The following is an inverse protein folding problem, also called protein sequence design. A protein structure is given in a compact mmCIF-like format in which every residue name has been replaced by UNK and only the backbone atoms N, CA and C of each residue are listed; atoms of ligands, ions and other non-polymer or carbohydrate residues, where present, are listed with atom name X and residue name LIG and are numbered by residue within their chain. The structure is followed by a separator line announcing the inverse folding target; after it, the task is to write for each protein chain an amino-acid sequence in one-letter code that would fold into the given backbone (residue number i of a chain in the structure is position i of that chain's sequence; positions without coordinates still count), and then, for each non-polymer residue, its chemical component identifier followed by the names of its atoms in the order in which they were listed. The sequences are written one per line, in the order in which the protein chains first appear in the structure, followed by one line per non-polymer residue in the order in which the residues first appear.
data_IF_758031272969
#
_entry.id   IF_758031272969
#
_cell.length_a   1.000
_cell.length_b   1.000
_cell.length_c   1.000
_cell.angle_alpha   90.00
_cell.angle_beta   90.00
_cell.angle_gamma   90.00
#
_symmetry.space_group_name_H-M   'P 1'
#
loop_
_entity.id
_entity.type
_entity.pdbx_description
1 polymer ?
#
# COMPACT_ATOMS: atom_id res chain seq x y z
N UNK A 1 28.16 5.47 15.32
CA UNK A 1 26.68 5.97 16.06
C UNK A 1 25.78 6.54 15.20
N UNK A 2 25.31 5.27 13.87
CA UNK A 2 24.83 6.20 12.81
C UNK A 2 23.69 5.90 13.06
N UNK A 3 22.42 6.44 12.68
CA UNK A 3 21.06 6.10 12.93
C UNK A 3 19.86 7.15 13.18
N UNK A 4 20.45 8.60 12.37
CA UNK A 4 19.37 9.21 12.02
C UNK A 4 18.57 8.69 10.83
N UNK A 5 17.18 8.02 11.13
CA UNK A 5 16.66 6.96 10.42
C UNK A 5 15.31 8.35 9.77
N UNK A 6 16.03 9.24 8.96
CA UNK A 6 15.38 10.28 8.80
C UNK A 6 14.23 9.35 7.54
N UNK A 7 13.11 9.72 7.91
CA UNK A 7 12.28 9.92 6.83
C UNK A 7 12.46 10.61 5.59
N UNK A 8 11.97 10.25 4.66
CA UNK A 8 12.11 11.21 3.41
C UNK A 8 10.95 12.07 3.27
N UNK A 9 11.39 13.18 3.07
CA UNK A 9 10.62 14.39 3.08
C UNK A 9 9.75 14.97 1.62
N UNK A 10 10.19 14.35 0.38
CA UNK A 10 9.54 14.57 -0.73
C UNK A 10 8.45 13.41 -1.05
N UNK A 11 8.62 12.26 -0.33
CA UNK A 11 7.59 11.54 -0.73
C UNK A 11 6.86 10.64 0.56
N UNK A 12 5.90 10.18 0.11
CA UNK A 12 5.50 9.46 1.22
C UNK A 12 6.19 7.75 1.82
N UNK A 13 6.41 7.33 3.12
CA UNK A 13 6.69 6.69 3.63
C UNK A 13 5.68 5.12 4.15
N UNK A 14 6.38 4.42 3.40
CA UNK A 14 5.10 2.51 4.11
C UNK A 14 5.75 2.34 5.09
N UNK A 15 4.84 2.76 5.91
CA UNK A 15 4.65 2.02 7.55
C UNK A 15 3.73 0.77 7.71
N UNK A 16 3.91 0.47 8.98
CA UNK A 16 2.37 0.08 9.69
C UNK A 16 2.50 -0.32 10.79
N UNK A 17 1.23 -0.29 10.82
CA UNK A 17 0.68 -0.26 12.12
C UNK A 17 0.21 -1.85 12.71
N UNK A 18 0.65 -2.01 13.57
CA UNK A 18 0.29 -3.82 14.29
C UNK A 18 -0.38 -3.72 15.64
N UNK A 19 -1.49 -4.42 16.06
CA UNK A 19 -2.65 -4.67 16.59
C UNK A 19 -2.16 -6.09 17.16
N UNK A 20 -1.72 -6.47 18.18
CA UNK A 20 -2.48 -7.94 18.85
C UNK A 20 -3.36 -8.04 20.05
N UNK A 21 -4.45 -8.46 19.35
CA UNK A 21 -5.50 -8.36 20.42
C UNK A 21 -4.67 -10.03 21.17
N UNK A 22 -4.64 -9.99 22.18
CA UNK A 22 -4.40 -11.24 23.22
C UNK A 22 -5.41 -11.46 24.19
N UNK A 23 -5.61 -12.57 23.61
CA UNK A 23 -7.27 -13.14 24.37
C UNK A 23 -6.49 -13.32 25.84
N UNK A 24 -7.86 -13.29 26.78
CA UNK A 24 -7.97 -13.35 28.17
C UNK A 24 -7.81 -15.24 28.20
N UNK A 25 -7.10 -15.85 29.21
CA UNK A 25 -6.61 -17.35 29.54
C UNK A 25 -7.99 -17.54 29.29
N UNK A 26 -8.15 -18.70 28.80
CA UNK A 26 -9.43 -19.78 28.86
C UNK A 26 -8.98 -20.72 29.96
N UNK A 27 -10.29 -20.81 30.92
CA UNK A 27 -10.30 -21.75 31.93
C UNK A 27 -10.63 -23.56 31.84
N UNK A 28 -11.18 -23.54 30.50
CA UNK A 28 -11.27 -24.84 29.70
C UNK A 28 -10.44 -25.86 29.66
N UNK A 29 -10.15 -26.89 30.08
CA UNK A 29 -9.08 -28.39 29.43
C UNK A 29 -9.85 -28.60 27.64
N UNK A 30 -9.18 -28.43 26.94
CA UNK A 30 -8.72 -28.81 25.90
C UNK A 30 -9.70 -27.15 24.98
N UNK A 31 -9.30 -26.29 25.31
CA UNK A 31 -9.87 -25.26 24.34
C UNK A 31 -9.11 -24.58 23.53
N UNK A 32 -9.52 -24.46 22.08
CA UNK A 32 -8.36 -24.08 21.13
C UNK A 32 -8.84 -22.07 21.11
N UNK A 33 -7.24 -21.17 21.42
CA UNK A 33 -7.41 -20.26 21.58
C UNK A 33 -6.54 -19.06 20.28
N UNK A 34 -7.95 -18.09 19.79
CA UNK A 34 -7.54 -17.67 18.82
C UNK A 34 -7.09 -16.35 19.29
N UNK A 35 -6.17 -15.79 18.70
CA UNK A 35 -5.11 -14.36 19.07
C UNK A 35 -5.12 -13.98 17.61
N UNK A 36 -5.51 -12.50 17.53
CA UNK A 36 -5.75 -11.74 16.49
C UNK A 36 -5.01 -10.78 16.47
N UNK A 37 -4.21 -10.59 15.05
CA UNK A 37 -2.86 -9.61 14.37
C UNK A 37 -3.46 -8.63 13.62
N UNK A 38 -3.86 -7.56 13.65
CA UNK A 38 -4.26 -6.96 12.49
C UNK A 38 -3.16 -5.83 12.27
N UNK A 39 -2.37 -5.99 11.06
CA UNK A 39 -1.36 -5.06 10.30
C UNK A 39 -1.86 -4.12 9.54
N UNK A 40 -1.84 -3.00 9.72
CA UNK A 40 -2.85 -1.90 8.92
C UNK A 40 -1.27 -1.17 8.20
N UNK A 41 -1.35 -0.60 6.93
CA UNK A 41 -0.64 -0.29 6.21
C UNK A 41 -0.80 1.55 6.69
N UNK A 42 0.27 2.35 7.07
CA UNK A 42 0.30 3.21 7.74
C UNK A 42 1.31 4.18 6.43
N UNK A 43 0.40 5.05 5.92
CA UNK A 43 1.36 6.03 4.78
C UNK A 43 1.46 7.01 6.01
N UNK A 44 3.17 7.28 6.20
CA UNK A 44 3.89 8.45 6.12
C UNK A 44 3.64 9.68 5.21
N UNK A 45 3.16 11.09 5.43
CA UNK A 45 3.38 11.69 4.58
C UNK A 45 3.86 13.35 5.06
N UNK A 46 4.78 13.61 4.44
CA UNK A 46 5.70 14.39 4.95
C UNK A 46 4.84 16.00 4.70
N UNK A 47 5.08 17.09 5.39
CA UNK A 47 4.28 18.50 5.14
C UNK A 47 4.84 18.72 3.93
N UNK A 48 5.58 18.85 3.65
CA UNK A 48 6.22 18.95 1.98
C UNK A 48 5.12 18.63 0.73
N UNK A 49 4.32 17.62 0.59
CA UNK A 49 3.91 16.92 -0.30
C UNK A 49 2.31 16.61 0.29
N UNK A 50 1.68 17.93 1.34
CA UNK A 50 0.90 17.82 1.77
C UNK A 50 -0.39 18.09 0.61
N UNK A 51 -1.47 17.00 0.85
CA UNK A 51 -2.52 16.54 -0.33
C UNK A 51 -3.90 16.62 0.00
N UNK A 52 -4.59 17.29 -0.27
CA UNK A 52 -6.22 17.19 0.03
C UNK A 52 -6.82 16.77 -1.22
N UNK A 53 -7.43 15.18 -0.81
CA UNK A 53 -7.99 14.66 -2.16
C UNK A 53 -9.41 15.86 -2.35
N UNK A 54 -9.47 15.67 -3.76
CA UNK A 54 -11.00 16.48 -3.82
C UNK A 54 -11.50 15.81 -5.06
N UNK A 55 -12.73 15.53 -6.02
CA UNK A 55 -12.96 15.52 -7.12
C UNK A 55 -12.32 15.66 -8.16
N UNK A 56 -11.43 16.75 -8.13
CA UNK A 56 -10.80 17.67 -8.83
C UNK A 56 -9.21 17.34 -9.16
N UNK A 57 -9.03 16.89 -7.87
CA UNK A 57 -7.59 16.79 -7.73
C UNK A 57 -7.08 15.04 -6.47
N UNK A 58 -6.96 13.84 -8.03
CA UNK A 58 -6.90 12.33 -7.51
C UNK A 58 -5.55 12.24 -7.91
N UNK A 59 -4.45 12.21 -7.10
CA UNK A 59 -2.89 11.93 -7.85
C UNK A 59 -3.46 10.13 -8.11
N UNK A 60 -4.67 9.53 -7.78
CA UNK A 60 -4.68 7.91 -8.53
C UNK A 60 -4.64 7.85 -10.01
N UNK A 61 -5.09 9.23 -10.70
CA UNK A 61 -5.22 9.45 -11.89
C UNK A 61 -4.09 9.71 -12.62
N UNK A 62 -2.92 10.13 -12.22
CA UNK A 62 -1.61 10.21 -12.47
C UNK A 62 -0.78 8.86 -12.66
N UNK A 63 -1.36 7.78 -12.77
CA UNK A 63 -1.40 6.84 -12.37
C UNK A 63 -0.79 6.15 -14.24
N UNK A 64 0.34 5.68 -14.64
CA UNK A 64 0.44 5.90 -16.14
C UNK A 64 0.77 4.54 -16.54
N UNK A 65 0.08 3.59 -17.32
CA UNK A 65 -0.46 2.35 -17.59
C UNK A 65 0.39 2.11 -19.33
N UNK A 66 0.93 0.94 -19.82
CA UNK A 66 1.33 0.85 -20.99
C UNK A 66 1.34 -0.56 -21.10
N UNK A 67 1.19 -0.98 -22.78
CA UNK A 67 1.36 -2.54 -22.96
C UNK A 67 2.26 -2.70 -23.92
N UNK A 68 3.29 -2.89 -23.91
CA UNK A 68 4.77 -3.23 -25.15
C UNK A 68 4.78 -4.63 -24.89
N UNK A 69 4.76 -5.98 -26.62
CA UNK A 69 4.95 -6.98 -26.52
C UNK A 69 4.24 -7.91 -25.98
N UNK A 70 2.23 -7.48 -25.41
CA UNK A 70 2.09 -7.96 -24.22
C UNK A 70 2.04 -8.26 -22.95
N UNK A 71 3.28 -7.15 -22.10
CA UNK A 71 3.54 -7.03 -20.87
C UNK A 71 3.24 -5.98 -20.35
N UNK A 72 2.52 -5.98 -19.81
CA UNK A 72 1.87 -4.39 -18.65
C UNK A 72 2.92 -3.84 -17.86
N UNK A 73 2.94 -2.28 -17.98
CA UNK A 73 3.85 -1.75 -17.01
C UNK A 73 3.13 -0.58 -16.33
N UNK A 74 3.05 -0.79 -14.95
CA UNK A 74 2.37 0.32 -14.24
C UNK A 74 3.31 1.11 -13.59
N UNK A 75 3.07 2.80 -14.04
CA UNK A 75 4.22 3.44 -13.60
C UNK A 75 3.83 4.70 -13.00
N UNK A 76 4.20 4.77 -11.28
CA UNK A 76 3.35 5.54 -10.43
C UNK A 76 4.55 6.68 -10.10
N UNK A 77 4.22 8.08 -11.01
CA UNK A 77 5.07 8.71 -11.52
C UNK A 77 5.09 9.77 -9.71
N UNK A 78 3.95 9.52 -8.84
CA UNK A 78 3.46 10.40 -7.99
C UNK A 78 4.20 10.46 -6.40
N UNK A 79 4.65 11.42 -5.74
CA UNK A 79 5.35 11.58 -4.18
C UNK A 79 4.27 10.30 -3.12
N UNK A 80 3.37 9.92 -3.67
CA UNK A 80 1.96 8.55 -2.60
C UNK A 80 1.99 7.41 -3.10
N UNK A 81 2.05 6.52 -2.63
CA UNK A 81 1.87 5.05 -2.19
C UNK A 81 0.32 5.12 -2.83
N UNK A 82 0.04 4.16 -4.28
CA UNK A 82 -0.69 3.66 -4.48
C UNK A 82 -0.91 2.25 -4.33
N UNK A 83 -2.25 2.06 -3.66
CA UNK A 83 -3.09 0.56 -3.70
C UNK A 83 -3.58 0.50 -4.87
N UNK A 84 -3.22 -0.73 -5.53
CA UNK A 84 -4.24 -1.13 -6.51
C UNK A 84 -4.81 -2.50 -6.16
N UNK A 85 -6.18 -2.76 -6.38
CA UNK A 85 -6.77 -4.06 -6.08
C UNK A 85 -7.28 -4.90 -7.00
N UNK A 86 -7.30 -4.61 -8.35
CA UNK A 86 -7.55 -5.61 -8.88
C UNK A 86 -7.22 -4.83 -10.65
N UNK A 87 -6.50 -5.23 -11.59
CA UNK A 87 -6.58 -5.01 -13.13
C UNK A 87 -7.49 -5.28 -14.17
N UNK A 88 -7.83 -5.21 -15.28
CA UNK A 88 -8.94 -5.60 -15.95
C UNK A 88 -7.56 -5.90 -17.11
N UNK A 89 -7.16 -7.16 -18.13
CA UNK A 89 -6.11 -7.03 -18.67
C UNK A 89 -7.24 -7.73 -20.13
N UNK A 90 -7.70 -6.80 -21.11
CA UNK A 90 -8.32 -7.44 -22.57
C UNK A 90 -9.34 -8.18 -21.93
N UNK A 91 -10.38 -7.42 -20.99
CA UNK A 91 -11.46 -7.81 -20.51
C UNK A 91 -11.78 -8.78 -19.44
N UNK A 92 -10.67 -9.58 -19.69
CA UNK A 92 -10.11 -10.12 -17.98
C UNK A 92 -9.91 -9.48 -17.05
N UNK A 93 -10.68 -9.81 -15.62
CA UNK A 93 -10.19 -9.14 -14.47
C UNK A 93 -9.43 -10.06 -13.57
N UNK A 94 -8.06 -9.38 -13.47
CA UNK A 94 -7.18 -10.29 -12.35
C UNK A 94 -7.76 -9.59 -11.02
N UNK A 95 -8.10 -10.89 -10.36
CA UNK A 95 -8.90 -10.30 -9.04
C UNK A 95 -7.59 -10.63 -7.81
N UNK A 96 -6.59 -11.16 -8.70
CA UNK A 96 -5.09 -11.48 -7.56
C UNK A 96 -4.51 -10.48 -7.32
N UNK A 97 -4.66 -9.57 -8.42
CA UNK A 97 -3.66 -8.32 -8.45
C UNK A 97 -3.83 -7.37 -7.41
N UNK A 98 -3.31 -7.72 -6.51
CA UNK A 98 -2.90 -6.64 -5.24
C UNK A 98 -1.67 -6.32 -4.90
N UNK A 99 -1.43 -4.89 -4.95
CA UNK A 99 -0.37 -4.50 -5.30
C UNK A 99 -0.17 -2.95 -4.50
N UNK A 100 0.56 -2.81 -4.18
CA UNK A 100 0.82 -1.02 -3.45
C UNK A 100 2.18 -0.53 -4.07
N UNK A 101 2.24 0.31 -5.05
CA UNK A 101 3.09 1.21 -5.72
C UNK A 101 3.74 1.82 -4.73
N UNK A 102 5.31 1.93 -5.05
CA UNK A 102 5.76 2.82 -3.97
C UNK A 102 5.77 4.40 -4.54
N UNK A 103 5.85 5.36 -4.26
CA UNK A 103 5.99 6.64 -4.79
C UNK A 103 7.58 6.28 -5.69
N UNK A 104 7.19 6.81 -6.90
CA UNK A 104 7.87 6.86 -7.92
C UNK A 104 8.30 6.12 -8.63
N UNK A 105 7.63 4.64 -8.36
CA UNK A 105 7.84 3.34 -8.77
C UNK A 105 7.32 2.65 -10.12
N UNK A 106 8.03 1.61 -11.15
CA UNK A 106 7.49 0.82 -11.59
C UNK A 106 7.35 -0.48 -11.48
N UNK A 107 6.21 -0.98 -11.48
CA UNK A 107 6.19 -2.61 -12.33
C UNK A 107 5.64 -2.87 -13.19
N UNK A 108 5.98 -4.77 -12.97
CA UNK A 108 6.01 -4.88 -14.99
C UNK A 108 4.89 -6.48 -13.72
N UNK A 109 3.71 -6.49 -13.93
CA UNK A 109 3.11 -7.52 -13.69
C UNK A 109 3.30 -8.86 -14.27
#
# INVERSE_FOLDING_TARGET
MDGQNTLPTDRESLLYFNVLGIPPQGKEANAVQFTIQSRLKLFYRPKGIDYKVSAEKDFQRDLKVTKQGGQITLSNPTPFNIVITNINVDQSKDKNFLKCLSPRSVIRP
#
